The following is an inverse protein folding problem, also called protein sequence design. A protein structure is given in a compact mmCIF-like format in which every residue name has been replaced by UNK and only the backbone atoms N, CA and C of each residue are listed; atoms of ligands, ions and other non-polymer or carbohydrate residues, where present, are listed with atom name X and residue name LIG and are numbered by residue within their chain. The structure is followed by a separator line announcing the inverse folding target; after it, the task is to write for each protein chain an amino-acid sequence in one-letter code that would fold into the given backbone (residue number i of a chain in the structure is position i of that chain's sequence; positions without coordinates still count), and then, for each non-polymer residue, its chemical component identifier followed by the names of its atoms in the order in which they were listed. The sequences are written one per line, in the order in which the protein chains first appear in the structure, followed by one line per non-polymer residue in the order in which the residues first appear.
data_IF_410565905877
#
_entry.id   IF_410565905877
#
_cell.length_a   1.000
_cell.length_b   1.000
_cell.length_c   1.000
_cell.angle_alpha   90.00
_cell.angle_beta   90.00
_cell.angle_gamma   90.00
#
_symmetry.space_group_name_H-M   'P 1'
#
loop_
_entity.id
_entity.type
_entity.pdbx_description
1 polymer ?
#
# COMPACT_ATOMS: atom_id res chain seq x y z
N UNK A 1 -1.34 -11.59 1.70
CA UNK A 1 -3.03 -10.76 1.39
C UNK A 1 -2.84 -10.87 -0.09
N UNK A 2 -4.37 -10.68 -0.43
CA UNK A 2 -5.06 -10.06 -2.28
C UNK A 2 -4.29 -9.12 -2.28
N UNK A 3 -3.59 -8.88 -3.52
CA UNK A 3 -3.29 -7.49 -4.01
C UNK A 3 -3.42 -7.17 -5.29
N UNK A 4 -4.72 -5.93 -5.88
CA UNK A 4 -5.05 -5.43 -6.92
C UNK A 4 -4.36 -4.19 -6.80
N UNK A 5 -4.47 -3.70 -8.11
CA UNK A 5 -4.07 -2.65 -8.82
C UNK A 5 -5.58 -1.55 -9.03
N UNK A 6 -5.36 -0.25 -8.58
CA UNK A 6 -6.49 0.54 -9.35
C UNK A 6 -6.21 0.47 -10.64
N UNK A 7 -5.79 0.64 -11.40
CA UNK A 7 -5.18 1.18 -13.08
C UNK A 7 -4.19 -0.19 -13.43
N UNK A 8 -4.89 -0.62 -14.73
CA UNK A 8 -4.21 -1.59 -15.59
C UNK A 8 -2.36 -0.49 -15.90
N UNK A 9 -2.04 0.44 -15.51
CA UNK A 9 -0.99 1.22 -15.79
C UNK A 9 -0.01 1.12 -14.23
N UNK A 10 -0.26 1.10 -13.23
CA UNK A 10 0.03 0.49 -12.16
C UNK A 10 0.43 -1.13 -11.85
N UNK A 11 -0.70 -1.95 -12.55
CA UNK A 11 -0.33 -2.87 -12.62
C UNK A 11 0.86 -3.09 -13.69
N UNK A 12 0.73 -2.86 -15.08
CA UNK A 12 1.94 -3.24 -15.66
C UNK A 12 3.26 -2.30 -15.44
N UNK A 13 3.19 -1.26 -14.30
CA UNK A 13 4.56 -0.68 -13.50
C UNK A 13 5.42 -2.21 -12.61
N UNK A 14 4.30 -2.61 -11.70
CA UNK A 14 4.59 -3.53 -10.90
C UNK A 14 4.84 -4.80 -11.59
N UNK A 15 4.51 -5.25 -13.03
CA UNK A 15 4.41 -6.28 -13.42
C UNK A 15 5.74 -7.29 -13.13
N UNK A 16 6.56 -6.02 -13.54
CA UNK A 16 8.15 -6.65 -13.34
C UNK A 16 9.34 -5.90 -12.56
N UNK A 17 10.51 -6.78 -12.21
CA UNK A 17 11.08 -6.01 -11.21
C UNK A 17 11.83 -4.59 -12.48
N UNK A 18 11.96 -4.96 -13.99
CA UNK A 18 12.12 -4.28 -14.62
C UNK A 18 11.69 -2.63 -14.78
N UNK A 19 10.39 -3.12 -14.82
CA UNK A 19 9.32 -2.17 -14.44
C UNK A 19 9.63 -1.29 -13.78
N UNK A 20 9.32 -1.85 -12.85
CA UNK A 20 9.45 -0.97 -11.46
C UNK A 20 11.30 0.00 -11.08
N UNK A 21 11.65 -0.82 -11.97
CA UNK A 21 13.26 0.04 -11.89
C UNK A 21 12.83 1.21 -12.65
N UNK A 22 12.48 1.04 -13.53
CA UNK A 22 12.28 2.08 -15.32
C UNK A 22 11.28 2.98 -14.34
N UNK A 23 10.37 2.55 -13.51
CA UNK A 23 9.37 3.73 -13.51
C UNK A 23 9.75 4.35 -11.58
N UNK A 24 11.00 3.88 -11.22
CA UNK A 24 11.19 4.51 -9.50
C UNK A 24 12.55 4.91 -9.28
N UNK A 25 13.27 4.31 -10.34
CA UNK A 25 14.86 3.99 -9.98
C UNK A 25 15.25 2.34 -8.94
N UNK A 26 16.58 2.05 -9.36
CA UNK A 26 16.72 0.88 -8.31
C UNK A 26 16.22 0.94 -6.80
N UNK A 27 17.15 1.60 -6.36
CA UNK A 27 16.99 1.58 -5.05
C UNK A 27 15.42 1.47 -4.43
N UNK A 28 14.68 2.64 -4.99
CA UNK A 28 13.12 2.58 -4.31
C UNK A 28 12.38 1.55 -5.28
N UNK A 29 12.73 0.89 -6.23
CA UNK A 29 12.21 -0.36 -6.85
C UNK A 29 12.55 -1.38 -5.72
N UNK A 30 13.55 -1.46 -5.33
CA UNK A 30 13.88 -2.54 -4.75
C UNK A 30 12.93 -2.46 -3.00
N UNK A 31 13.09 -0.87 -2.70
CA UNK A 31 12.28 -0.61 -1.37
C UNK A 31 10.95 -1.46 -1.58
N UNK A 32 10.41 -1.12 -2.63
CA UNK A 32 9.02 -0.72 -3.19
C UNK A 32 8.46 -2.64 -3.22
N UNK A 33 9.19 -3.65 -3.58
CA UNK A 33 9.34 -4.95 -3.77
C UNK A 33 9.46 -5.30 -2.56
N UNK A 34 10.15 -4.61 -1.59
CA UNK A 34 10.50 -5.32 0.18
C UNK A 34 8.77 -5.08 0.33
N UNK A 35 7.96 -3.90 0.37
CA UNK A 35 6.32 -3.75 0.84
C UNK A 35 5.58 -4.49 0.30
N UNK A 36 5.62 -5.01 -1.33
CA UNK A 36 5.18 -5.78 -1.92
C UNK A 36 4.93 -7.14 -1.24
N UNK A 37 5.91 -7.75 -0.94
CA UNK A 37 6.34 -8.95 0.07
C UNK A 37 5.86 -9.13 0.87
N UNK A 38 5.90 -8.16 1.79
CA UNK A 38 5.52 -7.88 3.20
C UNK A 38 3.97 -8.07 3.09
N UNK A 39 3.50 -7.32 2.18
CA UNK A 39 1.76 -6.94 2.60
C UNK A 39 1.44 -8.56 1.29
N UNK A 40 2.18 -9.39 0.73
CA UNK A 40 1.75 -10.89 0.13
C UNK A 40 1.96 -11.47 1.08
N UNK A 41 3.02 -11.49 2.22
CA UNK A 41 3.35 -12.40 3.04
C UNK A 41 2.62 -12.26 4.41
N UNK A 42 2.02 -11.51 4.40
CA UNK A 42 0.91 -10.88 5.53
C UNK A 42 -0.33 -11.58 5.10
N UNK A 43 -0.98 -11.88 6.91
CA UNK A 43 -2.47 -12.68 6.80
C UNK A 43 -3.65 -11.77 6.90
N UNK A 44 -3.26 -10.74 7.53
CA UNK A 44 -3.98 -9.40 7.25
C UNK A 44 -3.37 -7.81 7.74
N UNK A 45 -3.83 -6.65 7.29
CA UNK A 45 -3.03 -5.40 7.23
C UNK A 45 -2.74 -5.32 8.42
N UNK A 46 -3.12 -5.91 10.06
CA UNK A 46 -2.78 -5.64 11.08
C UNK A 46 -1.13 -6.06 11.35
N UNK A 47 -1.00 -7.14 10.69
CA UNK A 47 0.53 -7.22 10.50
C UNK A 47 1.67 -6.14 10.19
N UNK A 48 1.03 -4.90 9.44
CA UNK A 48 1.95 -4.71 9.04
C UNK A 48 2.49 -3.24 9.66
N UNK A 49 1.50 -3.43 11.06
CA UNK A 49 2.10 -2.23 12.13
C UNK A 49 3.38 -2.53 13.08
N UNK A 50 3.42 -4.36 12.69
CA UNK A 50 4.82 -4.81 12.85
C UNK A 50 6.14 -4.48 12.18
N UNK A 51 5.74 -4.35 11.13
CA UNK A 51 7.04 -4.45 9.84
C UNK A 51 7.20 -3.09 9.63
N UNK A 52 8.79 -2.90 9.54
CA UNK A 52 8.94 -1.21 8.86
C UNK A 52 8.50 -0.80 7.60
N UNK A 53 8.18 0.45 7.59
CA UNK A 53 7.32 1.08 6.63
C UNK A 53 6.23 1.90 7.08
N UNK A 54 5.97 2.08 8.56
CA UNK A 54 5.10 2.94 9.16
C UNK A 54 3.79 3.18 8.79
N UNK A 55 3.01 1.79 8.37
CA UNK A 55 1.75 1.74 7.72
C UNK A 55 1.12 2.51 8.18
N UNK A 56 -0.16 3.64 8.10
CA UNK A 56 -0.97 4.18 8.81
C UNK A 56 -2.07 4.40 7.79
N UNK A 57 -3.18 4.75 8.60
CA UNK A 57 -4.52 5.68 7.84
C UNK A 57 -4.04 6.55 7.36
N UNK A 58 -4.58 7.16 5.80
CA UNK A 58 -4.50 8.76 5.85
C UNK A 58 -6.56 9.54 6.54
N UNK A 59 -5.87 10.80 6.44
CA UNK A 59 -7.06 11.50 6.61
C UNK A 59 -7.62 12.51 5.62
N UNK A 60 -9.09 12.99 6.17
CA UNK A 60 -9.59 14.20 5.08
C UNK A 60 -10.23 13.55 3.90
N UNK A 61 -9.67 14.37 2.97
CA UNK A 61 -10.45 13.81 1.57
C UNK A 61 -10.11 12.11 1.06
N UNK A 62 -8.82 11.92 1.60
CA UNK A 62 -8.39 10.32 1.83
C UNK A 62 -8.31 9.17 3.02
N UNK A 63 -9.51 9.67 3.38
CA UNK A 63 -10.12 8.66 4.56
C UNK A 63 -9.96 7.36 3.86
N UNK A 64 -10.52 5.96 4.49
CA UNK A 64 -9.93 4.96 4.22
C UNK A 64 -8.61 4.33 3.54
N UNK A 65 -7.99 4.97 3.17
CA UNK A 65 -6.83 4.71 2.30
C UNK A 65 -5.95 5.20 3.29
N UNK A 66 -4.64 3.81 3.25
CA UNK A 66 -3.39 4.21 3.54
C UNK A 66 -2.03 3.84 2.94
N UNK A 67 -1.45 3.99 3.71
CA UNK A 67 0.09 4.79 3.14
C UNK A 67 1.20 3.91 4.02
N UNK A 68 2.46 3.33 2.86
CA UNK A 68 3.69 2.64 3.41
C UNK A 68 4.47 3.29 2.91
N UNK A 69 5.44 3.65 3.89
CA UNK A 69 6.78 4.72 3.74
C UNK A 69 7.53 3.21 2.57
N UNK A 70 7.87 3.81 1.55
CA UNK A 70 9.26 3.25 0.75
C UNK A 70 10.37 4.30 1.24
N UNK A 71 10.77 5.17 0.93
CA UNK A 71 11.61 5.93 1.24
C UNK A 71 11.35 7.43 2.23
N UNK A 72 11.88 8.10 2.87
CA UNK A 72 11.56 9.55 3.18
C UNK A 72 10.96 10.17 2.46
N UNK A 73 10.64 9.97 0.61
CA UNK A 73 10.08 10.79 0.26
C UNK A 73 8.58 9.95 -0.28
N UNK A 74 8.82 8.73 -0.91
CA UNK A 74 7.83 8.06 -1.52
C UNK A 74 7.04 7.21 -0.35
N UNK A 75 5.72 6.90 -0.54
CA UNK A 75 5.10 6.25 0.19
C UNK A 75 4.15 5.23 -0.95
N UNK A 76 3.50 4.07 -0.31
CA UNK A 76 3.20 2.93 -1.12
C UNK A 76 1.54 3.41 -0.64
N UNK A 77 0.79 4.15 -1.36
CA UNK A 77 -0.77 4.35 -1.08
C UNK A 77 -1.82 3.09 -1.74
N UNK A 78 -2.63 2.68 -0.87
CA UNK A 78 -3.52 1.52 -0.86
C UNK A 78 -4.90 1.70 -0.13
N UNK A 79 -5.18 0.68 -0.62
CA UNK A 79 -6.95 0.98 0.82
C UNK A 79 -7.60 -0.53 0.23
N UNK A 80 -8.02 -0.77 1.51
CA UNK A 80 -9.06 -1.98 1.37
C UNK A 80 -9.79 -2.36 0.02
N UNK A 81 -9.86 -4.06 -0.57
CA UNK A 81 -10.83 -3.78 -1.68
C UNK A 81 -12.05 -4.36 -1.63
N UNK A 82 -12.22 -4.26 -0.25
CA UNK A 82 -13.70 -5.18 0.00
C UNK A 82 -14.61 -3.36 0.41
N UNK A 83 -16.01 -3.42 -0.20
CA UNK A 83 -16.49 -2.14 -0.22
C UNK A 83 -17.98 -3.01 0.36
N UNK A 84 -18.56 -1.99 1.29
CA UNK A 84 -17.81 -0.93 2.33
C UNK A 84 -16.37 -1.72 3.06
N UNK A 85 -15.38 -0.99 3.45
CA UNK A 85 -14.18 -1.76 4.17
C UNK A 85 -14.82 -2.06 5.57
N UNK A 86 -13.78 -3.63 5.85
CA UNK A 86 -14.25 -4.10 7.33
C UNK A 86 -13.95 -2.78 8.17
N UNK A 87 -15.49 -2.54 8.76
CA UNK A 87 -15.47 -1.62 10.52
C UNK A 87 -14.95 -1.91 11.74
N UNK A 88 -14.59 -1.56 12.65
CA UNK A 88 -15.01 -2.03 13.97
C UNK A 88 -16.16 -1.67 14.36
N UNK A 89 -16.89 -2.18 15.69
CA UNK A 89 -17.89 -2.13 16.07
C UNK A 89 -18.20 -0.61 16.50
N UNK A 90 -16.61 0.13 17.48
CA UNK A 90 -16.77 1.66 17.68
C UNK A 90 -16.56 2.62 16.75
N UNK A 91 -16.37 2.09 15.25
CA UNK A 91 -15.85 2.81 14.26
C UNK A 91 -14.12 3.01 13.47
N UNK A 92 -14.06 3.47 12.13
CA UNK A 92 -12.29 3.24 11.80
C UNK A 92 -12.16 2.00 11.31
N UNK A 93 -11.56 1.47 10.69
CA UNK A 93 -10.95 0.49 9.94
C UNK A 93 -10.76 -0.60 10.76
N UNK A 94 -11.45 -1.65 10.32
CA UNK A 94 -10.92 -3.46 11.20
C UNK A 94 -9.61 -4.08 10.14
N UNK A 95 -8.46 -3.63 10.70
CA UNK A 95 -7.15 -4.04 10.02
C UNK A 95 -7.23 -5.59 10.37
N UNK A 96 -7.67 -6.08 11.07
CA UNK A 96 -7.24 -7.62 11.43
C UNK A 96 -8.62 -8.39 10.33
N UNK A 97 -9.92 -7.73 9.68
CA UNK A 97 -10.22 -8.13 9.03
C UNK A 97 -10.28 -7.57 7.15
N UNK A 98 -8.99 -6.56 7.29
CA UNK A 98 -8.22 -6.61 5.81
C UNK A 98 -7.10 -7.71 5.35
N UNK A 99 -8.14 -8.67 4.21
CA UNK A 99 -7.02 -9.62 3.97
C UNK A 99 -7.00 -9.12 2.23
N UNK A 100 -7.66 -8.38 1.89
CA UNK A 100 -7.40 -7.94 0.78
C UNK A 100 -7.47 -6.16 -0.16
N UNK A 101 -6.40 -5.93 -0.49
CA UNK A 101 -6.15 -4.67 -0.95
C UNK A 101 -5.59 -4.14 -2.23
N UNK A 102 -6.23 -3.10 -2.57
CA UNK A 102 -6.13 -2.27 -3.95
C UNK A 102 -4.81 -1.23 -3.69
N UNK A 103 -3.80 -1.43 -4.54
CA UNK A 103 -3.37 -0.56 -4.72
C UNK A 103 -3.51 0.80 -5.60
N UNK A 104 -3.86 1.81 -4.77
CA UNK A 104 -3.67 3.42 -5.84
C UNK A 104 -2.55 4.03 -6.06
N UNK A 105 -1.25 4.36 -5.76
CA UNK A 105 -0.23 4.97 -6.53
C UNK A 105 0.66 4.29 -5.56
N UNK A 106 2.35 4.57 -5.96
CA UNK A 106 3.13 5.69 -5.51
C UNK A 106 3.64 7.12 -5.49
N UNK A 107 3.68 7.69 -4.65
CA UNK A 107 3.87 9.39 -4.64
C UNK A 107 5.00 10.00 -3.70
N UNK A 108 5.72 10.84 -4.30
CA UNK A 108 6.57 11.34 -3.72
C UNK A 108 6.16 12.63 -3.21
N UNK A 109 6.08 12.58 -1.41
CA UNK A 109 5.37 13.49 -0.54
C UNK A 109 6.04 14.69 -0.40
N UNK A 110 7.32 14.94 -1.03
CA UNK A 110 7.91 15.89 -0.60
C UNK A 110 7.19 17.14 -2.09
N UNK A 111 6.63 17.89 -1.92
CA UNK A 111 5.28 18.80 -3.11
C UNK A 111 4.30 19.59 -2.70
N UNK A 112 4.41 19.49 -1.88
CA UNK A 112 3.24 21.13 -0.93
C UNK A 112 3.66 21.57 -0.04
#
# INVERSE_FOLDING_TARGET
MEISFATHKLETVFATEKSLVRGFGAEEARRITRRLTQLYAAANLEVMRTLPGRCHELHGDRAVQLAIDVTSNYRLIFKPTTEPPPAKPNGGLDWNAVDAITIMEVTDYHGD
#
